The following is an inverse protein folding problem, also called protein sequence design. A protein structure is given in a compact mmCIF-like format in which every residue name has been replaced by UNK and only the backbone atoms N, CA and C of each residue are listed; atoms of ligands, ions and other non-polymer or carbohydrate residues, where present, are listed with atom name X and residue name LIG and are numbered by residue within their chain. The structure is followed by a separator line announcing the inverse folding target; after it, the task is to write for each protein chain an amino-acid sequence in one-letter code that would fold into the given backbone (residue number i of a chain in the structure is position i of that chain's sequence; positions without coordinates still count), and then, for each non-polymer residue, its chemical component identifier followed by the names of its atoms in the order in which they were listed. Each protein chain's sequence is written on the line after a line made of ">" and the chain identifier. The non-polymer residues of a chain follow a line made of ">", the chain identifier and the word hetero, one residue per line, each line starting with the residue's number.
data_IF_868688452133
#
_entry.id   IF_868688452133
#
_cell.length_a   1.000
_cell.length_b   1.000
_cell.length_c   1.000
_cell.angle_alpha   90.00
_cell.angle_beta   90.00
_cell.angle_gamma   90.00
#
_symmetry.space_group_name_H-M   'P 1'
#
loop_
_entity.id
_entity.type
_entity.pdbx_description
1 polymer ?
#
# COMPACT_ATOMS: atom_id res chain seq x y z
N UNK A 1 8.26 7.47 -1.43
CA UNK A 1 8.74 8.06 -0.06
C UNK A 1 9.15 7.00 0.80
N UNK A 2 9.86 7.47 2.21
CA UNK A 2 10.23 7.00 3.55
C UNK A 2 9.26 5.93 4.11
N UNK A 3 8.79 4.72 3.51
CA UNK A 3 7.86 4.07 4.07
C UNK A 3 8.40 4.06 5.68
N UNK A 4 7.12 4.35 6.28
CA UNK A 4 7.64 4.48 8.07
C UNK A 4 6.90 2.95 8.10
N UNK A 5 7.26 2.18 9.23
CA UNK A 5 7.06 1.37 9.81
C UNK A 5 5.25 1.08 9.83
N UNK A 6 4.55 1.76 10.58
CA UNK A 6 3.81 2.35 11.15
C UNK A 6 2.62 2.50 9.80
N UNK A 7 3.02 3.04 8.55
CA UNK A 7 2.19 3.07 7.26
C UNK A 7 1.52 1.51 7.19
N UNK A 8 3.27 0.96 6.67
CA UNK A 8 3.01 -0.37 6.45
C UNK A 8 2.39 -1.31 7.50
N UNK A 9 2.46 -1.34 8.90
CA UNK A 9 1.39 -1.99 10.00
C UNK A 9 -0.36 -1.54 8.96
N UNK A 10 -0.46 -0.24 9.47
CA UNK A 10 -1.75 0.04 8.68
C UNK A 10 -2.46 -0.51 7.46
N UNK A 11 -1.51 -0.57 6.38
CA UNK A 11 -1.86 -1.17 5.34
C UNK A 11 -2.11 -2.82 5.32
N UNK A 12 -1.14 -3.62 6.15
CA UNK A 12 -1.38 -5.17 6.90
C UNK A 12 -2.39 -5.44 7.49
N UNK A 13 -2.57 -4.68 8.40
CA UNK A 13 -3.63 -4.63 9.26
C UNK A 13 -4.91 -4.77 8.31
N UNK A 14 -5.37 -3.46 7.27
CA UNK A 14 -6.29 -3.48 6.30
C UNK A 14 -6.47 -4.60 5.18
N UNK A 15 -5.41 -5.25 4.90
CA UNK A 15 -5.10 -6.35 3.83
C UNK A 15 -5.25 -7.74 4.07
N UNK A 16 -4.40 -7.79 4.89
CA UNK A 16 -4.00 -9.07 5.13
C UNK A 16 -4.56 -9.73 7.00
N UNK A 17 -4.52 -8.95 8.00
CA UNK A 17 -4.82 -8.80 9.01
C UNK A 17 -3.91 -8.69 10.35
N UNK A 18 -4.16 -8.32 11.63
CA UNK A 18 -3.66 -8.03 12.34
C UNK A 18 -2.64 -8.93 13.52
N UNK A 19 -2.67 -10.45 12.92
CA UNK A 19 -2.05 -11.83 12.99
C UNK A 19 -0.74 -11.83 12.19
N UNK A 20 -0.68 -10.74 11.23
CA UNK A 20 1.06 -11.09 10.60
C UNK A 20 1.73 -9.87 10.90
N UNK A 21 1.25 -8.97 11.59
CA UNK A 21 2.15 -7.82 11.63
C UNK A 21 4.07 -8.37 12.78
N UNK A 22 3.68 -9.37 13.46
CA UNK A 22 4.61 -9.52 14.09
C UNK A 22 6.05 -10.17 13.37
N UNK A 23 5.72 -10.72 12.34
CA UNK A 23 6.11 -11.14 11.25
C UNK A 23 7.01 -10.10 10.37
N UNK A 24 5.91 -8.83 9.71
CA UNK A 24 6.54 -7.60 9.33
C UNK A 24 7.59 -6.56 9.86
N UNK A 25 7.15 -6.74 11.46
CA UNK A 25 8.14 -6.11 12.88
C UNK A 25 9.78 -6.81 11.92
N UNK A 26 9.58 -8.04 12.06
CA UNK A 26 10.92 -8.71 11.98
C UNK A 26 11.76 -8.87 10.69
N UNK A 27 10.34 -8.54 9.53
CA UNK A 27 11.49 -8.02 8.00
C UNK A 27 11.70 -7.38 7.67
N UNK A 28 11.30 -5.99 8.95
CA UNK A 28 11.43 -4.90 9.20
C UNK A 28 13.12 -4.78 9.13
N UNK A 29 13.43 -4.07 8.07
CA UNK A 29 15.32 -3.64 8.22
C UNK A 29 15.93 -4.83 7.74
N UNK A 30 15.70 -6.06 7.69
CA UNK A 30 16.23 -7.47 7.63
C UNK A 30 15.83 -7.75 6.04
N UNK A 31 17.43 -8.30 5.30
CA UNK A 31 16.91 -9.42 4.11
C UNK A 31 16.84 -10.57 4.19
N UNK A 32 16.60 -11.56 3.47
CA UNK A 32 16.97 -13.05 3.13
C UNK A 32 17.06 -13.46 4.19
N UNK A 33 15.90 -13.49 4.91
CA UNK A 33 15.44 -14.21 6.14
C UNK A 33 14.82 -15.64 5.62
N UNK A 34 15.42 -16.60 6.27
CA UNK A 34 14.87 -18.05 6.23
C UNK A 34 13.50 -18.04 6.82
N UNK A 35 12.83 -19.23 6.77
CA UNK A 35 11.26 -19.05 7.46
C UNK A 35 11.34 -19.46 8.85
N UNK A 36 12.47 -20.41 8.92
CA UNK A 36 12.95 -21.44 9.95
C UNK A 36 13.20 -20.28 10.54
N UNK A 37 14.57 -19.19 10.36
CA UNK A 37 14.97 -18.05 11.43
C UNK A 37 13.61 -17.45 11.94
N UNK A 38 12.54 -17.36 11.33
CA UNK A 38 11.36 -15.88 11.26
C UNK A 38 10.63 -17.24 12.60
N UNK A 39 10.44 -18.28 12.24
CA UNK A 39 9.78 -19.17 13.32
C UNK A 39 10.47 -19.13 14.61
N UNK A 40 11.62 -19.11 15.25
CA UNK A 40 12.05 -19.26 16.07
C UNK A 40 11.98 -18.10 16.66
N UNK A 41 12.15 -16.82 15.70
CA UNK A 41 12.02 -15.27 16.60
C UNK A 41 10.65 -15.53 16.81
N UNK A 42 9.87 -15.84 16.37
CA UNK A 42 8.21 -15.31 16.57
C UNK A 42 7.87 -16.31 17.75
N UNK A 43 8.50 -17.70 17.94
CA UNK A 43 8.15 -18.85 18.34
C UNK A 43 6.75 -19.58 18.19
N UNK A 44 6.67 -19.57 16.64
CA UNK A 44 5.61 -20.17 16.35
C UNK A 44 6.11 -21.47 15.23
N UNK A 45 5.05 -21.89 14.91
CA UNK A 45 5.55 -23.29 13.86
C UNK A 45 5.75 -22.65 12.21
N UNK A 46 7.13 -23.34 11.36
CA UNK A 46 7.28 -23.11 10.12
C UNK A 46 6.06 -22.91 9.77
N UNK A 47 4.79 -23.98 9.96
CA UNK A 47 3.78 -23.83 8.98
C UNK A 47 3.00 -22.43 9.06
N UNK A 48 2.67 -21.84 10.07
CA UNK A 48 2.23 -21.10 10.91
C UNK A 48 2.70 -19.39 9.78
N UNK A 49 4.28 -20.05 9.45
CA UNK A 49 5.15 -19.03 8.98
C UNK A 49 5.11 -18.73 8.05
N UNK A 50 4.71 -19.85 7.14
CA UNK A 50 4.75 -19.97 5.25
C UNK A 50 3.07 -19.26 5.43
N UNK A 51 2.34 -20.04 6.27
CA UNK A 51 0.88 -19.01 5.70
C UNK A 51 1.14 -17.64 6.00
N UNK A 52 1.29 -16.96 6.86
CA UNK A 52 1.42 -15.45 6.43
C UNK A 52 2.39 -15.04 5.55
N UNK A 53 3.00 -15.89 5.04
CA UNK A 53 4.06 -15.39 4.51
C UNK A 53 3.20 -15.84 3.01
N UNK A 54 2.53 -16.12 2.56
CA UNK A 54 1.76 -16.61 1.10
C UNK A 54 0.63 -15.50 1.67
N UNK A 55 0.04 -15.43 2.24
CA UNK A 55 -0.88 -13.89 2.74
C UNK A 55 0.49 -12.87 2.22
N UNK A 56 1.02 -12.46 2.71
CA UNK A 56 1.83 -11.37 2.49
C UNK A 56 2.53 -11.21 0.74
N UNK A 57 2.38 -12.57 0.18
CA UNK A 57 3.54 -12.29 -1.22
C UNK A 57 2.37 -12.74 -1.76
N UNK A 58 0.53 -12.81 -1.78
CA UNK A 58 -0.53 -12.75 -2.94
C UNK A 58 -0.99 -11.00 -2.89
N UNK A 59 0.02 -10.11 -1.87
CA UNK A 59 -0.10 -8.78 -1.96
C UNK A 59 0.76 -8.20 -2.59
N UNK A 60 1.57 -8.99 -3.55
CA UNK A 60 2.88 -8.52 -2.85
C UNK A 60 3.99 -7.48 -2.94
N UNK A 61 3.68 -8.24 -1.06
CA UNK A 61 4.05 -7.30 -0.45
C UNK A 61 5.93 -7.78 0.14
N UNK A 62 5.85 -8.89 -0.01
CA UNK A 62 7.39 -9.94 0.18
C UNK A 62 7.67 -10.61 -1.46
N UNK A 63 9.36 -10.46 -1.50
CA UNK A 63 10.06 -11.54 -2.21
C UNK A 63 10.29 -12.61 -1.59
N UNK A 64 10.48 -13.36 -2.75
CA UNK A 64 11.07 -15.02 -2.00
C UNK A 64 12.47 -15.35 -2.93
N UNK A 65 13.08 -15.72 -2.51
CA UNK A 65 14.79 -16.14 -3.26
C UNK A 65 14.78 -17.52 -2.38
N UNK A 66 14.93 -19.08 -3.67
CA UNK A 66 15.31 -20.27 -3.70
C UNK A 66 16.77 -20.64 -3.47
N UNK A 67 17.40 -20.46 -2.68
CA UNK A 67 18.72 -20.86 -2.77
C UNK A 67 18.72 -22.63 -2.10
N UNK A 68 19.90 -23.59 -3.55
CA UNK A 68 19.94 -25.06 -2.91
C UNK A 68 21.04 -24.98 -1.90
N UNK A 69 20.69 -25.76 -0.84
CA UNK A 69 21.64 -25.99 0.21
C UNK A 69 23.01 -27.14 -0.39
N UNK A 70 23.93 -26.26 -0.41
CA UNK A 70 25.04 -27.52 -0.97
C UNK A 70 25.21 -28.89 0.38
N UNK A 71 25.10 -28.70 1.45
CA UNK A 71 24.97 -29.89 2.04
C UNK A 71 23.90 -30.92 2.04
N UNK A 72 22.69 -30.82 1.67
CA UNK A 72 21.43 -31.18 2.48
C UNK A 72 20.80 -31.42 0.74
N UNK A 73 21.06 -30.67 -0.07
CA UNK A 73 20.43 -31.01 -1.12
C UNK A 73 19.20 -30.32 -1.39
N UNK A 74 18.48 -29.43 -0.37
CA UNK A 74 17.17 -29.44 -0.48
C UNK A 74 17.10 -27.63 -0.91
N UNK A 75 16.14 -27.09 -1.22
CA UNK A 75 15.88 -25.77 -1.26
C UNK A 75 15.60 -25.08 -0.33
N UNK A 76 15.83 -23.95 0.22
CA UNK A 76 15.78 -22.85 1.43
C UNK A 76 15.26 -21.63 0.41
N UNK A 77 13.81 -21.23 1.24
CA UNK A 77 13.65 -19.74 0.64
C UNK A 77 13.37 -18.90 1.90
N UNK A 78 14.24 -18.25 0.89
CA UNK A 78 14.72 -16.35 2.12
C UNK A 78 13.67 -15.41 1.64
N UNK A 79 13.36 -14.75 2.40
CA UNK A 79 12.13 -13.78 2.42
C UNK A 79 12.75 -12.00 2.41
N UNK A 80 12.34 -11.33 1.78
CA UNK A 80 12.45 -10.01 1.84
C UNK A 80 11.12 -8.99 1.76
N UNK A 81 11.51 -7.81 2.15
CA UNK A 81 10.41 -6.55 2.23
C UNK A 81 10.40 -6.39 0.88
N UNK A 82 9.48 -6.17 -0.31
CA UNK A 82 9.32 -5.44 -1.57
C UNK A 82 9.32 -4.37 -1.92
N UNK A 83 9.94 -3.40 -0.78
CA UNK A 83 9.67 -1.83 -0.70
C UNK A 83 9.66 -1.10 -2.01
N UNK A 84 9.87 -1.52 -3.27
CA UNK A 84 9.02 -0.96 -4.22
C UNK A 84 7.50 -1.01 -4.28
N UNK A 85 7.42 -2.15 -4.07
CA UNK A 85 5.75 -2.69 -4.47
C UNK A 85 4.99 -2.24 -3.37
N UNK A 86 5.74 -2.62 -2.35
CA UNK A 86 4.54 -1.62 -1.01
C UNK A 86 4.24 0.33 -1.27
N UNK A 87 5.09 0.50 -1.72
CA UNK A 87 4.70 1.85 -2.11
C UNK A 87 3.47 1.78 -2.87
N UNK A 88 3.33 1.13 -4.46
CA UNK A 88 2.56 1.03 -4.88
C UNK A 88 1.21 -0.13 -4.38
N UNK A 89 1.16 -0.43 -3.44
CA UNK A 89 -0.05 -1.24 -2.66
C UNK A 89 -0.70 -0.26 -2.21
N UNK A 90 0.33 0.10 -1.10
CA UNK A 90 -0.36 1.10 -0.56
C UNK A 90 -0.95 2.67 -0.96
N UNK A 91 -0.35 3.41 -2.35
CA UNK A 91 -1.32 4.07 -3.15
C UNK A 91 -2.45 3.57 -3.86
N UNK A 92 -2.78 2.10 -3.88
CA UNK A 92 -3.94 1.48 -5.00
C UNK A 92 -4.58 0.54 -3.61
N UNK A 93 -4.54 0.55 -2.35
CA UNK A 93 -5.57 0.97 -1.20
C UNK A 93 -6.37 1.92 -1.36
N UNK A 94 -5.46 3.06 -1.03
CA UNK A 94 -5.72 4.59 -0.03
C UNK A 94 -6.88 4.75 -1.60
N UNK A 95 -6.66 4.64 -3.20
CA UNK A 95 -7.23 4.94 -3.86
C UNK A 95 -8.60 4.40 -4.06
N UNK A 96 -8.32 3.16 -3.29
CA UNK A 96 -9.59 2.00 -3.01
C UNK A 96 -10.74 2.38 -2.29
N UNK A 97 -9.95 3.03 -1.25
CA UNK A 97 -10.83 3.43 -0.25
C UNK A 97 -11.22 4.88 -0.19
N UNK A 98 -10.94 5.29 -1.01
CA UNK A 98 -11.50 6.57 -1.40
C UNK A 98 -12.67 6.82 -2.47
N UNK A 99 -12.28 5.81 -3.72
CA UNK A 99 -12.77 5.17 -4.37
C UNK A 99 -14.71 4.77 -3.88
N UNK A 100 -14.27 3.67 -2.68
CA UNK A 100 -15.45 3.50 -2.05
C UNK A 100 -16.59 4.23 -1.40
N UNK A 101 -15.75 5.15 -0.30
CA UNK A 101 -15.78 6.54 0.07
C UNK A 101 -16.71 7.17 -0.69
N UNK A 102 -16.27 7.49 -2.07
CA UNK A 102 -16.70 8.08 -3.10
C UNK A 102 -18.56 7.46 -3.70
N UNK A 103 -18.55 6.53 -3.78
CA UNK A 103 -19.37 5.14 -3.98
C UNK A 103 -20.18 5.57 -2.54
N UNK A 104 -20.11 5.18 -1.86
CA UNK A 104 -20.90 5.55 -0.27
C UNK A 104 -21.88 6.67 -0.33
N UNK A 105 -21.15 8.17 -0.53
CA UNK A 105 -21.13 9.39 -0.83
C UNK A 105 -22.60 9.61 -2.06
N UNK A 106 -22.30 8.81 -2.70
CA UNK A 106 -22.90 8.89 -4.32
C UNK A 106 -24.45 8.52 -3.32
N UNK A 107 -24.51 7.21 -3.26
CA UNK A 107 -25.34 6.63 -2.34
C UNK A 107 -26.19 7.14 -1.19
N UNK A 108 -25.75 7.74 -0.76
CA UNK A 108 -26.29 8.29 0.69
C UNK A 108 -26.87 9.64 0.37
N UNK A 109 -26.52 10.59 -1.06
CA UNK A 109 -26.41 11.59 -1.37
C UNK A 109 -27.82 11.50 -2.46
N UNK A 110 -27.90 10.74 -2.78
CA UNK A 110 -29.39 10.19 -4.45
C UNK A 110 -30.13 9.20 -3.63
N UNK A 111 -29.73 8.69 -2.47
CA UNK A 111 -30.49 7.52 -2.06
C UNK A 111 -31.53 7.94 -1.01
N UNK A 112 -32.85 8.11 -1.36
CA UNK A 112 -33.92 8.51 0.06
C UNK A 112 -33.52 6.93 1.17
N UNK A 113 -33.70 7.09 2.02
CA UNK A 113 -33.47 5.61 3.32
C UNK A 113 -34.74 6.18 4.06
N UNK A 114 -34.78 5.24 4.54
CA UNK A 114 -36.16 4.74 5.58
C UNK A 114 -35.19 3.99 6.74
N UNK A 115 -36.25 4.65 7.91
CA UNK A 115 -35.36 3.85 9.35
C UNK A 115 -36.87 3.30 10.53
N UNK A 116 -36.80 2.23 10.61
CA UNK A 116 -37.47 1.72 11.79
C UNK A 116 -37.38 2.68 12.77
N UNK A 117 -38.53 3.59 13.65
CA UNK A 117 -38.41 4.09 14.62
C UNK A 117 -37.65 3.45 15.70
N UNK A 118 -37.93 2.15 15.94
CA UNK A 118 -37.39 0.66 16.79
C UNK A 118 -35.77 0.68 16.82
N UNK A 119 -35.52 1.26 15.32
CA UNK A 119 -34.08 0.95 15.17
C UNK A 119 -33.88 -0.53 14.61
N UNK A 120 -34.83 -1.30 13.99
CA UNK A 120 -34.65 -2.85 13.30
C UNK A 120 -33.88 -2.75 12.13
N UNK A 121 -34.22 -2.04 11.33
CA UNK A 121 -33.42 -1.76 9.36
C UNK A 121 -33.95 -0.50 9.46
N UNK A 122 -32.86 -0.83 8.51
CA UNK A 122 -32.64 0.94 7.27
C UNK A 122 -33.11 0.23 6.04
N UNK A 123 -33.91 0.80 5.10
CA UNK A 123 -34.43 0.32 3.87
C UNK A 123 -34.13 1.46 3.18
N UNK A 124 -33.68 1.34 1.94
CA UNK A 124 -33.79 2.52 0.79
C UNK A 124 -35.41 2.27 -0.05
N UNK A 125 -35.73 3.43 -0.44
CA UNK A 125 -36.87 3.81 -0.67
C UNK A 125 -37.61 2.84 -1.66
N UNK A 126 -36.52 2.08 -2.77
CA UNK A 126 -37.16 0.80 -3.44
C UNK A 126 -37.72 -0.24 -2.49
N UNK A 127 -36.76 -0.60 -1.68
CA UNK A 127 -37.18 -1.44 -1.21
C UNK A 127 -38.46 -1.06 0.46
N UNK A 128 -38.57 -0.12 0.52
CA UNK A 128 -39.07 0.34 1.45
C UNK A 128 -40.52 0.38 1.04
N UNK A 129 -40.79 0.72 0.01
CA UNK A 129 -42.07 0.81 -1.49
C UNK A 129 -42.63 -0.66 -1.61
N UNK A 130 -41.59 -1.76 -1.81
CA UNK A 130 -41.86 -3.34 -1.63
C UNK A 130 -42.67 -3.86 -0.68
N UNK A 131 -42.38 -2.99 0.66
CA UNK A 131 -42.49 -3.46 1.99
C UNK A 131 -43.80 -2.50 2.61
N UNK A 132 -44.43 -1.84 1.76
CA UNK A 132 -45.41 -0.50 1.63
C UNK A 132 -44.93 0.18 3.03
N UNK A 133 -43.74 0.34 2.73
CA UNK A 133 -43.14 1.36 4.76
C UNK A 133 -43.08 0.53 5.54
N UNK A 134 -43.43 -0.56 5.69
CA UNK A 134 -43.52 -0.93 7.17
C UNK A 134 -42.67 -1.86 7.16
N UNK A 135 -41.72 -2.15 8.77
CA UNK A 135 -40.86 -2.80 8.81
C UNK A 135 -41.45 -4.43 8.97
N UNK A 136 -40.32 -5.51 8.67
CA UNK A 136 -40.60 -6.88 8.49
C UNK A 136 -40.90 -7.85 9.95
N UNK A 137 -39.84 -6.82 10.46
CA UNK A 137 -40.07 -7.33 12.69
C UNK A 137 -40.72 -6.76 13.20
N UNK A 138 -41.25 -5.86 13.23
CA UNK A 138 -42.16 -4.96 14.25
C UNK A 138 -43.60 -4.51 14.10
N UNK A 139 -43.50 -4.67 12.52
CA UNK A 139 -44.95 -4.17 11.88
C UNK A 139 -45.26 -2.44 11.66
N UNK A 140 -44.27 -1.70 12.34
CA UNK A 140 -44.16 -0.37 12.54
C UNK A 140 -44.01 0.34 11.23
N UNK A 141 -44.55 1.49 11.04
CA UNK A 141 -44.42 2.22 9.69
C UNK A 141 -43.23 2.90 9.83
N UNK A 142 -42.12 2.84 8.86
CA UNK A 142 -40.69 3.53 9.00
C UNK A 142 -40.87 4.67 8.14
N UNK A 143 -39.80 5.42 8.87
CA UNK A 143 -39.61 7.12 8.84
C UNK A 143 -38.70 7.27 7.98
N UNK A 144 -38.65 8.71 6.89
CA UNK A 144 -37.85 8.70 6.03
C UNK A 144 -36.61 9.10 6.91
N UNK A 145 -35.51 9.54 6.92
CA UNK A 145 -34.05 9.35 7.31
C UNK A 145 -33.04 10.56 6.64
N UNK A 146 -33.31 11.58 7.73
CA UNK A 146 -32.31 12.63 7.08
C UNK A 146 -30.56 12.52 7.03
N UNK A 147 -30.34 12.12 5.65
CA UNK A 147 -28.71 11.69 5.74
C UNK A 147 -27.79 12.44 5.95
N UNK A 148 -28.22 14.12 5.85
CA UNK A 148 -27.50 14.84 5.51
C UNK A 148 -26.21 15.10 6.78
N UNK A 149 -26.29 14.98 7.69
CA UNK A 149 -25.52 14.57 8.67
C UNK A 149 -24.35 13.78 8.21
N UNK A 150 -24.91 12.53 7.31
CA UNK A 150 -23.91 11.51 7.44
C UNK A 150 -23.34 11.94 6.13
N UNK A 151 -23.88 12.55 4.83
CA UNK A 151 -23.55 12.97 3.78
C UNK A 151 -22.00 14.22 4.16
N UNK A 152 -22.63 14.83 4.71
CA UNK A 152 -21.49 16.02 5.77
C UNK A 152 -20.65 15.09 5.87
N UNK A 153 -20.22 14.02 6.96
CA UNK A 153 -19.69 13.81 7.47
C UNK A 153 -18.67 12.55 6.50
N UNK A 154 -19.02 12.30 5.54
CA UNK A 154 -18.43 11.23 4.64
C UNK A 154 -17.67 12.30 3.87
N UNK A 155 -18.28 13.83 3.58
CA UNK A 155 -17.62 15.03 2.32
C UNK A 155 -16.32 14.96 2.94
N UNK A 156 -16.27 15.00 4.51
CA UNK A 156 -15.55 15.55 5.40
C UNK A 156 -14.23 14.81 5.51
N UNK A 157 -14.07 13.16 5.59
CA UNK A 157 -13.37 12.15 5.51
C UNK A 157 -12.74 11.80 4.09
N UNK A 158 -13.49 12.38 3.20
CA UNK A 158 -13.09 12.13 1.44
C UNK A 158 -12.33 13.73 1.37
N UNK A 159 -12.48 14.76 2.11
CA UNK A 159 -11.57 15.66 1.57
C UNK A 159 -10.42 15.56 2.81
N UNK A 160 -10.13 15.08 4.14
CA UNK A 160 -8.99 15.04 4.78
C UNK A 160 -8.28 13.94 3.73
N UNK A 161 -8.75 12.65 3.25
CA UNK A 161 -8.56 11.33 2.62
C UNK A 161 -7.09 12.00 1.10
N UNK A 162 -8.61 12.90 0.53
CA UNK A 162 -7.84 13.64 -0.47
C UNK A 162 -6.60 14.48 -0.60
N UNK A 163 -6.48 15.37 0.55
CA UNK A 163 -5.44 16.36 1.02
C UNK A 163 -4.38 15.13 1.20
N UNK A 164 -4.24 13.99 2.47
CA UNK A 164 -3.27 13.09 2.98
C UNK A 164 -2.33 12.51 1.10
N UNK A 165 -3.31 12.28 0.58
CA UNK A 165 -3.05 11.53 -1.07
C UNK A 165 -2.12 12.41 -1.70
N UNK A 166 -2.87 14.36 -1.75
CA UNK A 166 -1.86 14.86 -2.54
C UNK A 166 -0.69 15.38 -2.19
N UNK A 167 -0.73 15.56 -0.87
CA UNK A 167 0.38 16.00 -0.18
C UNK A 167 1.68 14.36 -0.69
N UNK A 168 1.16 13.28 -0.14
CA UNK A 168 2.33 12.18 -0.98
C UNK A 168 2.38 12.73 -1.94
N UNK A 169 1.44 12.79 -3.09
CA UNK A 169 1.91 12.90 -4.98
C UNK A 169 3.23 14.07 -5.15
N UNK A 170 2.65 15.46 -4.21
CA UNK A 170 3.64 16.27 -4.63
C UNK A 170 4.85 16.50 -4.29
N UNK A 171 5.53 15.45 -3.02
CA UNK A 171 6.64 14.45 -2.60
C UNK A 171 7.04 14.04 -3.41
N UNK A 172 6.59 13.14 -4.40
CA UNK A 172 7.15 12.00 -5.22
C UNK A 172 7.62 13.26 -6.24
N UNK A 173 6.55 14.10 -7.60
CA UNK A 173 7.40 14.71 -7.88
C UNK A 173 8.81 15.29 -7.63
N UNK A 174 8.73 16.22 -6.86
CA UNK A 174 10.03 17.31 -6.13
C UNK A 174 10.85 16.34 -6.11
N UNK A 175 10.94 15.00 -5.75
CA UNK A 175 12.25 13.98 -5.75
C UNK A 175 12.14 13.50 -6.66
N UNK A 176 11.26 13.31 -7.46
CA UNK A 176 12.02 12.68 -9.10
C UNK A 176 12.48 13.41 -9.87
N UNK A 177 12.13 15.13 -10.02
CA UNK A 177 12.87 16.04 -10.44
C UNK A 177 14.24 16.43 -9.93
N UNK A 178 13.85 16.34 -8.42
CA UNK A 178 15.63 16.62 -7.93
C UNK A 178 16.86 15.16 -8.24
N UNK A 179 16.11 14.09 -8.41
CA UNK A 179 16.91 12.71 -8.64
C UNK A 179 17.18 12.97 -9.93
N UNK A 180 16.45 13.14 -11.30
CA UNK A 180 16.44 13.57 -12.76
C UNK A 180 17.71 14.74 -12.84
N UNK A 181 17.65 15.53 -11.91
CA UNK A 181 18.69 16.79 -12.61
C UNK A 181 20.30 16.17 -11.62
N UNK A 182 20.33 15.56 -10.79
CA UNK A 182 21.12 14.99 -10.13
C UNK A 182 22.04 13.33 -10.80
N UNK A 183 21.32 12.97 -11.45
CA UNK A 183 21.75 11.73 -12.74
C UNK A 183 22.13 12.64 -13.80
N UNK A 184 21.48 13.55 -14.51
CA UNK A 184 21.79 14.55 -15.47
C UNK A 184 24.00 15.14 -15.08
N UNK A 185 23.69 15.94 -13.83
CA UNK A 185 24.59 16.28 -13.78
C UNK A 185 25.68 15.17 -13.50
N UNK A 186 25.35 14.21 -13.06
CA UNK A 186 26.54 13.17 -12.76
C UNK A 186 26.72 12.18 -14.39
N UNK A 187 25.93 12.75 -15.26
CA UNK A 187 25.94 12.10 -16.59
C UNK A 187 27.40 13.35 -17.49
N UNK A 188 27.03 14.30 -17.37
CA UNK A 188 27.73 15.69 -17.59
C UNK A 188 29.09 15.42 -17.38
N UNK A 189 29.50 15.10 -15.84
CA UNK A 189 30.58 15.09 -15.13
C UNK A 189 31.56 14.16 -15.66
N UNK A 190 31.15 12.72 -15.76
CA UNK A 190 31.41 11.55 -16.70
C UNK A 190 31.94 11.51 -17.81
N UNK A 191 30.81 12.62 -18.56
CA UNK A 191 31.34 12.91 -19.76
C UNK A 191 32.14 13.91 -20.22
N UNK A 192 32.69 14.89 -19.41
CA UNK A 192 33.95 15.73 -19.33
C UNK A 192 35.05 15.15 -19.46
N UNK A 193 35.04 14.41 -17.96
CA UNK A 193 36.28 13.32 -17.78
C UNK A 193 36.49 12.70 -18.36
N UNK A 194 36.23 12.21 -19.38
CA UNK A 194 36.22 11.15 -20.60
C UNK A 194 36.89 12.36 -21.59
N UNK A 195 36.33 13.19 -22.01
CA UNK A 195 37.08 14.03 -22.87
C UNK A 195 38.27 14.40 -22.63
N UNK A 196 38.36 15.26 -21.39
CA UNK A 196 39.90 15.44 -20.46
C UNK A 196 41.09 14.34 -20.59
N UNK A 197 40.59 13.21 -20.63
CA UNK A 197 41.40 12.15 -19.93
C UNK A 197 41.96 11.73 -21.80
N UNK A 198 40.97 11.36 -22.88
CA UNK A 198 41.37 11.25 -24.34
C UNK A 198 42.07 12.46 -25.19
N UNK A 199 41.83 13.49 -24.10
CA UNK A 199 42.78 14.97 -24.93
C UNK A 199 44.26 14.84 -24.14
N UNK A 200 44.55 13.99 -22.81
CA UNK A 200 45.63 14.21 -22.35
C UNK A 200 46.45 12.76 -22.73
N UNK A 201 45.67 12.02 -23.13
CA UNK A 201 46.31 10.82 -23.69
C UNK A 201 46.84 11.24 -25.47
N UNK A 202 46.36 12.21 -25.92
CA UNK A 202 46.58 12.52 -27.68
C UNK A 202 47.37 13.11 -27.09
N UNK A 203 47.89 14.25 -26.24
CA UNK A 203 49.17 15.35 -25.32
C UNK A 203 50.58 13.95 -25.44
N UNK A 204 50.28 13.28 -24.76
CA UNK A 204 51.20 12.31 -24.32
C UNK A 204 51.86 11.43 -25.51
N UNK A 205 50.92 10.64 -26.66
CA UNK A 205 51.74 10.28 -27.83
C UNK A 205 51.91 11.54 -28.69
N UNK A 206 51.72 12.47 -28.30
CA UNK A 206 52.60 13.61 -29.22
C UNK A 206 53.84 13.93 -28.62
N UNK A 207 53.76 13.61 -27.41
CA UNK A 207 55.21 14.19 -27.07
C UNK A 207 56.28 12.71 -26.79
N UNK A 208 55.71 11.40 -27.01
CA UNK A 208 56.60 10.48 -27.35
C UNK A 208 57.13 10.33 -28.95
N UNK A 209 56.76 11.41 -29.77
CA UNK A 209 56.91 10.99 -31.08
C UNK A 209 57.84 12.17 -31.59
N UNK A 210 58.37 12.69 -30.60
CA UNK A 210 59.34 13.73 -30.97
C UNK A 210 60.38 13.39 -30.12
#
# INVERSE_FOLDING_TARGET
>A
MKITLKSLEDLVITIVGEDVLPLVRILWGKNNISEFKIAEMLNVTVNQVRNMLYRLNEQNLVDFIRKKDKKKGWYIYYWSLNKKSIEGVLTKVNQKQLEDLKARLSREAEGLFYVCPMGCMRLQMEAAMEHEFRCQECGTLMKEQDNQKTVSNIKKMIIEREQELKEQGEEKIKKTSQRQARDKKSVEKKALLKEKEKAMKKEKAKQQKK
#
